data_IF_974837720960
#
_entry.id   IF_974837720960
#
_cell.length_a   1.000
_cell.length_b   1.000
_cell.length_c   1.000
_cell.angle_alpha   90.00
_cell.angle_beta   90.00
_cell.angle_gamma   90.00
#
_symmetry.space_group_name_H-M   'P 1'
#
loop_
_entity.id
_entity.type
_entity.pdbx_description
1 polymer ?
#
# COMPACT_ATOMS: atom_id res chain seq x y z
N UNK A 1 -14.08 13.81 40.69
CA UNK A 1 -14.01 12.93 39.71
C UNK A 1 -12.87 13.25 38.88
N UNK A 2 -11.45 12.17 39.22
CA UNK A 2 -10.63 12.33 37.95
C UNK A 2 -10.80 11.73 37.14
N UNK A 3 -10.49 12.63 36.14
CA UNK A 3 -10.30 11.65 34.57
C UNK A 3 -9.50 10.82 34.88
N UNK A 4 -9.39 9.17 34.65
CA UNK A 4 -8.93 8.06 34.42
C UNK A 4 -7.78 8.43 32.83
N UNK A 5 -6.40 8.74 33.08
CA UNK A 5 -5.81 9.06 32.13
C UNK A 5 -5.97 7.49 31.57
N UNK A 6 -6.01 7.33 30.14
CA UNK A 6 -5.88 6.22 29.96
C UNK A 6 -4.44 5.86 29.52
N UNK A 7 -4.18 4.37 29.78
CA UNK A 7 -2.58 4.30 29.81
C UNK A 7 -2.39 3.63 28.79
N UNK A 8 -0.85 4.39 28.37
CA UNK A 8 -0.74 3.98 26.84
C UNK A 8 -0.73 2.58 26.41
N UNK A 9 -0.98 2.56 25.22
CA UNK A 9 -0.69 0.82 25.05
C UNK A 9 0.30 0.19 25.11
N UNK A 10 0.24 -0.89 25.56
CA UNK A 10 1.13 -1.86 26.00
C UNK A 10 2.44 -2.28 24.89
N UNK A 11 3.43 -1.71 24.54
CA UNK A 11 4.57 -1.89 23.56
C UNK A 11 4.86 -3.03 23.18
N UNK A 12 4.86 -3.93 24.61
CA UNK A 12 4.97 -5.34 24.64
C UNK A 12 4.58 -6.35 23.82
N UNK A 13 3.05 -6.13 23.56
CA UNK A 13 2.47 -7.03 22.52
C UNK A 13 2.52 -7.31 21.48
N UNK A 14 3.09 -6.23 20.67
CA UNK A 14 3.67 -6.50 19.57
C UNK A 14 4.94 -7.63 19.18
N UNK A 15 3.65 -8.99 18.55
CA UNK A 15 4.83 -10.16 18.18
C UNK A 15 6.50 -9.77 17.51
N UNK A 16 7.72 -10.25 18.11
CA UNK A 16 8.92 -10.42 18.18
C UNK A 16 9.55 -10.50 16.73
N UNK A 17 8.66 -10.98 15.95
CA UNK A 17 8.39 -11.79 14.26
C UNK A 17 8.18 -10.46 13.52
N UNK A 18 7.55 -9.18 13.70
CA UNK A 18 6.82 -7.84 12.70
C UNK A 18 8.64 -7.34 12.70
N UNK A 19 9.16 -7.18 11.73
CA UNK A 19 10.23 -5.83 10.97
C UNK A 19 9.21 -4.25 11.11
N UNK A 20 9.84 -3.30 11.90
CA UNK A 20 9.67 -1.73 11.11
C UNK A 20 10.80 -1.11 10.68
N UNK A 21 10.36 -0.20 9.49
CA UNK A 21 11.39 0.16 8.84
C UNK A 21 10.85 2.09 9.11
N UNK A 22 11.54 2.72 8.73
CA UNK A 22 11.24 4.28 8.63
C UNK A 22 10.40 4.34 7.17
N UNK A 23 9.20 5.23 6.86
CA UNK A 23 8.94 5.38 5.81
C UNK A 23 9.75 6.18 4.97
N UNK A 24 10.72 6.37 4.39
CA UNK A 24 12.12 7.16 3.61
C UNK A 24 12.51 7.94 4.77
N UNK A 25 13.22 9.33 4.09
CA UNK A 25 14.14 9.67 5.42
C UNK A 25 12.90 11.02 6.29
N UNK A 26 12.08 9.99 6.84
CA UNK A 26 10.86 10.21 7.87
C UNK A 26 11.53 9.65 9.01
N UNK A 27 11.15 10.14 10.11
CA UNK A 27 10.17 9.90 11.37
C UNK A 27 8.98 8.62 11.69
N UNK A 28 8.51 8.62 10.35
CA UNK A 28 7.40 7.68 10.25
C UNK A 28 7.56 6.66 10.17
N UNK A 29 7.71 5.64 11.13
CA UNK A 29 7.82 4.52 11.03
C UNK A 29 6.54 2.93 10.79
N UNK A 30 6.64 2.14 9.88
CA UNK A 30 5.78 1.40 9.59
C UNK A 30 6.15 -0.42 9.65
N UNK A 31 5.20 -1.37 9.55
CA UNK A 31 5.65 -2.36 9.85
C UNK A 31 5.85 -2.96 7.86
N UNK A 32 6.77 -4.11 7.96
CA UNK A 32 7.14 -4.45 6.86
C UNK A 32 6.13 -5.12 5.67
N UNK A 33 5.56 -4.94 6.33
CA UNK A 33 4.03 -5.77 5.85
C UNK A 33 3.05 -4.66 5.97
N UNK A 34 2.55 -3.64 4.75
CA UNK A 34 1.62 -3.22 5.32
C UNK A 34 -0.12 -4.41 4.75
N UNK A 35 -1.28 -3.83 4.94
CA UNK A 35 -2.78 -4.12 4.58
C UNK A 35 -3.28 -2.89 3.29
N UNK A 36 -3.17 -3.53 2.22
CA UNK A 36 -3.76 -3.33 1.20
C UNK A 36 -5.96 -3.45 1.50
N UNK A 37 -6.02 -2.34 1.18
CA UNK A 37 -7.73 -1.89 2.06
C UNK A 37 -8.83 -1.78 0.81
N UNK A 38 -8.07 -2.51 -0.67
CA UNK A 38 -8.91 -1.74 -1.76
C UNK A 38 -10.03 -3.25 -1.69
N UNK A 39 -9.67 -3.88 -1.40
CA UNK A 39 -10.81 -5.24 -1.24
C UNK A 39 -11.90 -5.22 -0.06
N UNK A 40 -11.81 -4.02 0.72
CA UNK A 40 -13.17 -3.66 1.57
C UNK A 40 -13.95 -3.75 0.55
N UNK A 41 -15.45 -3.82 1.19
CA UNK A 41 -16.67 -3.69 0.27
C UNK A 41 -17.30 -4.25 -1.14
N UNK A 42 -15.84 -4.98 -1.57
CA UNK A 42 -15.55 -6.09 -2.84
C UNK A 42 -16.60 -7.06 -2.61
N UNK A 43 -17.49 -7.05 -3.69
CA UNK A 43 -18.65 -7.89 -3.78
C UNK A 43 -17.73 -9.38 -4.06
N UNK A 44 -18.99 -10.32 -3.29
CA UNK A 44 -18.61 -12.02 -3.38
C UNK A 44 -17.00 -12.44 -2.15
N UNK A 45 -16.57 -11.61 -1.55
CA UNK A 45 -15.72 -11.76 -0.70
C UNK A 45 -16.20 -11.49 0.62
N UNK A 46 -15.23 -12.20 2.03
CA UNK A 46 -15.52 -12.00 3.23
C UNK A 46 -15.69 -10.59 3.93
N UNK A 47 -14.93 -9.38 3.13
CA UNK A 47 -14.71 -7.94 3.23
C UNK A 47 -15.92 -7.34 2.16
N UNK A 48 -17.10 -7.77 2.13
CA UNK A 48 -17.92 -7.28 1.46
C UNK A 48 -18.55 -7.28 2.65
N UNK A 49 -19.12 -7.39 3.33
CA UNK A 49 -19.73 -7.35 4.75
C UNK A 49 -18.74 -6.53 5.37
N UNK A 50 -19.02 -5.44 6.54
CA UNK A 50 -18.98 -4.74 7.65
C UNK A 50 -18.08 -5.66 8.76
N UNK A 51 -18.81 -6.96 8.86
CA UNK A 51 -18.23 -8.09 9.85
C UNK A 51 -16.69 -8.49 9.60
N UNK A 52 -17.11 -8.91 8.40
CA UNK A 52 -15.36 -9.73 7.45
C UNK A 52 -14.83 -8.39 7.21
N UNK A 53 -15.16 -7.10 6.84
CA UNK A 53 -13.74 -6.20 7.04
C UNK A 53 -13.45 -5.81 8.22
N UNK A 54 -14.24 -5.85 9.74
CA UNK A 54 -13.30 -5.52 10.87
C UNK A 54 -12.82 -6.64 11.10
N UNK A 55 -13.31 -8.02 10.55
CA UNK A 55 -12.20 -9.33 11.18
C UNK A 55 -11.03 -9.73 10.73
N UNK A 56 -10.51 -8.78 9.22
CA UNK A 56 -9.46 -8.63 8.62
C UNK A 56 -8.68 -7.63 9.13
N UNK A 57 -9.68 -6.55 9.55
CA UNK A 57 -8.47 -5.65 10.18
C UNK A 57 -7.81 -5.62 11.72
N UNK A 58 -8.70 -6.30 12.40
CA UNK A 58 -8.52 -6.80 13.75
C UNK A 58 -7.40 -7.77 14.11
N UNK A 59 -7.07 -8.78 12.54
CA UNK A 59 -6.43 -9.99 12.33
C UNK A 59 -4.90 -9.38 12.21
N UNK A 60 -4.82 -8.06 11.34
CA UNK A 60 -4.09 -7.30 10.78
C UNK A 60 -3.53 -6.38 11.95
N UNK A 61 -3.92 -5.87 12.82
CA UNK A 61 -3.68 -4.99 14.07
C UNK A 61 -2.74 -5.82 14.97
N UNK A 62 -3.88 -7.14 15.36
CA UNK A 62 -3.55 -8.44 16.18
C UNK A 62 -1.57 -9.11 15.79
N UNK A 63 -1.68 -8.95 14.56
CA UNK A 63 -0.24 -9.57 13.94
C UNK A 63 0.71 -8.73 13.74
N UNK A 64 0.65 -7.18 14.51
CA UNK A 64 1.62 -6.31 14.44
C UNK A 64 1.52 -5.55 12.89
N UNK A 65 0.92 -5.46 12.13
CA UNK A 65 0.59 -4.99 10.69
C UNK A 65 0.16 -3.26 11.64
N UNK A 66 1.10 -2.33 10.43
CA UNK A 66 0.79 -1.18 11.32
C UNK A 66 0.55 -0.04 9.97
N UNK A 67 0.95 -0.30 8.52
CA UNK A 67 0.94 0.19 7.56
C UNK A 67 -0.84 -0.07 7.02
N UNK A 68 -2.14 0.93 7.24
CA UNK A 68 -3.01 0.73 6.19
C UNK A 68 -3.39 1.48 4.84
N UNK A 69 -3.09 0.96 4.23
CA UNK A 69 -3.29 1.14 2.95
C UNK A 69 -4.81 1.53 1.94
N UNK A 70 -5.88 2.53 1.80
CA UNK A 70 -6.72 2.58 1.18
C UNK A 70 -6.58 3.97 0.00
N UNK A 71 -7.82 4.12 -0.58
CA UNK A 71 -7.76 5.14 -1.18
C UNK A 71 -9.58 5.50 -1.41
N UNK A 72 -9.46 7.22 -1.60
CA UNK A 72 -10.94 7.60 -1.60
C UNK A 72 -11.99 7.02 -2.66
N UNK A 73 -11.01 6.33 -3.68
CA UNK A 73 -11.93 5.38 -5.28
C UNK A 73 -12.36 4.04 -4.60
N UNK A 74 -11.73 3.60 -3.47
CA UNK A 74 -11.75 1.96 -3.54
C UNK A 74 -13.22 1.89 -2.87
N UNK A 75 -13.72 0.36 -3.35
CA UNK A 75 -14.54 -0.26 -3.41
C UNK A 75 -15.64 -0.80 -4.06
N UNK A 76 -16.59 -1.20 -3.97
CA UNK A 76 -17.66 -1.36 -4.92
C UNK A 76 -18.37 -0.61 -5.48
N UNK A 77 -18.52 1.00 -4.26
CA UNK A 77 -18.54 1.93 -4.16
C UNK A 77 -17.90 3.36 -3.94
N UNK A 78 -17.25 4.36 -4.87
CA UNK A 78 -16.53 4.96 -4.09
C UNK A 78 -16.56 5.38 -2.88
N UNK A 79 -15.41 5.67 -1.99
CA UNK A 79 -15.19 5.71 -0.59
C UNK A 79 -15.79 5.06 0.05
N UNK A 80 -16.24 3.50 -0.39
CA UNK A 80 -17.65 2.21 0.78
C UNK A 80 -15.46 1.63 1.47
N UNK A 81 -14.65 1.79 0.71
CA UNK A 81 -12.99 0.78 1.84
C UNK A 81 -13.14 2.11 3.10
N UNK A 82 -12.99 3.68 2.21
CA UNK A 82 -12.62 4.40 3.79
C UNK A 82 -13.83 4.48 4.75
N UNK A 83 -15.06 4.23 4.76
CA UNK A 83 -16.46 3.92 5.01
C UNK A 83 -15.91 2.87 6.19
N UNK A 84 -15.71 1.99 5.71
CA UNK A 84 -15.56 0.79 6.33
C UNK A 84 -14.40 0.39 7.21
N UNK A 85 -13.54 0.86 6.81
CA UNK A 85 -12.55 1.46 8.06
C UNK A 85 -12.62 2.55 9.33
N UNK A 86 -13.23 3.29 8.40
CA UNK A 86 -13.50 4.07 9.61
C UNK A 86 -14.68 3.36 10.69
N UNK A 87 -15.58 2.58 10.63
CA UNK A 87 -16.53 1.55 11.38
C UNK A 87 -15.44 0.90 11.80
N UNK A 88 -14.68 -0.02 11.48
CA UNK A 88 -13.55 -0.57 12.05
C UNK A 88 -12.89 -0.30 13.08
N UNK A 89 -12.05 0.67 12.74
CA UNK A 89 -10.98 0.87 13.30
C UNK A 89 -11.46 1.29 14.98
N UNK A 90 -12.78 3.08 15.16
CA UNK A 90 -12.84 3.02 16.29
C UNK A 90 -11.56 3.76 17.47
N UNK A 91 -11.58 3.02 18.42
CA UNK A 91 -10.46 3.03 19.20
C UNK A 91 -8.66 2.43 18.87
N UNK A 92 -9.01 1.86 17.72
CA UNK A 92 -7.77 1.28 17.22
C UNK A 92 -6.80 2.26 16.24
N UNK A 93 -7.66 3.16 16.43
CA UNK A 93 -7.23 4.40 15.34
C UNK A 93 -5.43 4.51 15.64
N UNK A 94 -5.42 4.64 16.85
CA UNK A 94 -4.05 5.12 17.10
C UNK A 94 -3.29 4.06 16.81
N UNK A 95 -3.11 2.56 17.05
CA UNK A 95 -2.50 1.57 16.61
C UNK A 95 -1.90 1.52 15.16
N UNK A 96 -2.25 2.25 14.32
CA UNK A 96 -2.28 2.16 12.50
C UNK A 96 -1.65 3.29 12.43
N UNK A 97 -0.85 3.22 11.22
CA UNK A 97 -0.58 4.41 10.54
C UNK A 97 -1.35 4.45 9.03
N UNK A 98 -2.40 5.19 9.14
CA UNK A 98 -3.86 5.47 8.12
C UNK A 98 -3.16 6.18 6.85
N UNK A 99 -2.95 5.21 5.82
CA UNK A 99 -2.82 5.74 4.61
C UNK A 99 -3.73 6.02 3.67
N UNK A 100 -4.58 7.43 3.36
CA UNK A 100 -5.60 6.86 1.68
C UNK A 100 -4.73 8.43 0.95
N UNK A 101 -5.82 8.03 0.14
CA UNK A 101 -4.92 8.64 -1.56
C UNK A 101 -6.25 9.44 -2.26
N UNK A 102 -5.94 10.60 -2.88
CA UNK A 102 -7.08 11.65 -3.61
C UNK A 102 -6.41 11.88 -5.22
N UNK A 103 -7.15 12.32 -5.81
CA UNK A 103 -6.73 12.60 -7.51
C UNK A 103 -7.38 11.89 -8.42
N UNK A 104 -8.07 11.04 -7.70
CA UNK A 104 -8.66 9.75 -9.12
C UNK A 104 -10.03 10.26 -9.16
N UNK A 105 -10.92 9.89 -10.44
CA UNK A 105 -12.31 10.36 -10.57
C UNK A 105 -13.01 10.01 -9.97
N UNK A 106 -13.48 10.54 -8.39
CA UNK A 106 -14.43 10.25 -7.78
C UNK A 106 -16.03 10.36 -8.43
N UNK A 107 -16.62 10.42 -9.76
CA UNK A 107 -17.33 10.69 -10.10
C UNK A 107 -18.95 11.73 -9.42
N UNK A 108 -18.04 12.73 -8.93
CA UNK A 108 -18.65 13.57 -8.30
C UNK A 108 -19.31 13.04 -6.76
N UNK A 109 -18.61 12.17 -6.10
CA UNK A 109 -19.16 11.74 -4.59
C UNK A 109 -18.44 12.84 -3.34
N UNK A 110 -17.20 12.97 -3.96
CA UNK A 110 -16.48 14.23 -2.69
C UNK A 110 -16.90 15.46 -3.07
N UNK A 111 -17.60 15.63 -4.58
CA UNK A 111 -17.67 17.38 -4.80
C UNK A 111 -17.36 17.27 -6.61
N UNK A 112 -17.81 18.42 -6.72
CA UNK A 112 -17.57 18.61 -8.22
C UNK A 112 -15.55 18.79 -8.50
N UNK A 113 -15.09 18.59 -8.90
CA UNK A 113 -13.52 18.28 -9.48
C UNK A 113 -13.15 19.41 -10.44
N UNK A 114 -13.86 19.06 -11.80
CA UNK A 114 -13.83 20.06 -12.96
C UNK A 114 -12.25 19.39 -13.74
N UNK A 115 -11.99 17.80 -13.45
CA UNK A 115 -11.04 17.54 -13.81
C UNK A 115 -9.61 17.68 -12.86
N UNK A 116 -9.63 18.94 -12.63
CA UNK A 116 -8.10 19.79 -11.64
C UNK A 116 -8.32 19.12 -10.11
N UNK A 117 -7.93 17.55 -9.72
CA UNK A 117 -7.77 16.93 -8.55
C UNK A 117 -6.74 16.91 -7.92
N UNK A 118 -5.68 17.69 -8.63
CA UNK A 118 -4.79 18.19 -7.76
C UNK A 118 -4.64 19.05 -7.21
N UNK A 119 -5.69 20.09 -7.42
CA UNK A 119 -5.80 21.74 -7.21
C UNK A 119 -5.96 21.86 -6.04
N UNK A 120 -5.92 23.02 -5.71
CA UNK A 120 -5.74 23.13 -4.00
C UNK A 120 -7.51 23.07 -3.66
N UNK A 121 -8.30 23.51 -4.77
CA UNK A 121 -9.71 23.30 -3.75
C UNK A 121 -10.21 22.11 -4.13
N UNK A 122 -9.89 21.58 -4.83
CA UNK A 122 -10.44 19.93 -5.29
C UNK A 122 -9.61 19.14 -4.04
N UNK A 123 -8.38 19.06 -3.71
CA UNK A 123 -7.64 18.70 -1.89
C UNK A 123 -8.38 19.04 -0.79
N UNK A 124 -8.83 19.82 -0.96
CA UNK A 124 -9.40 20.67 0.50
C UNK A 124 -10.69 19.49 0.44
N UNK A 125 -11.62 19.63 -0.77
CA UNK A 125 -12.73 19.17 -0.91
C UNK A 125 -12.60 17.26 -0.51
N UNK A 126 -11.59 17.06 -1.48
CA UNK A 126 -11.50 15.54 -0.82
C UNK A 126 -11.19 14.91 0.22
N UNK A 127 -10.25 15.61 0.96
CA UNK A 127 -9.54 15.61 2.16
C UNK A 127 -10.60 15.20 3.46
N UNK A 128 -11.89 16.34 3.34
CA UNK A 128 -12.97 16.38 4.24
C UNK A 128 -13.45 15.19 3.56
N UNK A 129 -13.66 15.13 2.79
CA UNK A 129 -14.76 13.63 2.73
C UNK A 129 -13.98 12.39 3.00
N UNK A 130 -12.43 11.82 3.06
CA UNK A 130 -12.30 11.23 3.00
C UNK A 130 -11.92 11.24 4.94
N UNK A 131 -11.85 12.65 5.67
CA UNK A 131 -11.78 12.32 7.30
C UNK A 131 -13.32 11.61 7.58
N UNK A 132 -14.49 12.43 7.19
CA UNK A 132 -15.71 11.90 7.56
C UNK A 132 -15.86 10.25 7.17
N UNK A 133 -15.20 10.05 6.43
CA UNK A 133 -15.78 8.17 5.81
C UNK A 133 -15.07 7.30 6.48
N UNK A 134 -13.45 8.29 6.82
CA UNK A 134 -12.74 7.30 7.85
C UNK A 134 -12.84 7.74 9.79
N UNK A 135 -14.15 8.64 10.09
CA UNK A 135 -14.03 8.84 11.38
C UNK A 135 -12.67 9.05 12.12
N UNK A 136 -12.03 9.88 11.76
CA UNK A 136 -10.75 10.27 11.85
C UNK A 136 -10.73 12.13 12.21
N UNK A 137 -9.75 12.45 12.78
CA UNK A 137 -9.50 13.97 12.59
C UNK A 137 -7.81 14.45 11.70
N UNK A 138 -7.30 13.00 11.71
CA UNK A 138 -6.20 13.35 10.91
C UNK A 138 -5.89 12.26 10.36
N UNK A 139 -4.98 12.33 8.57
CA UNK A 139 -4.61 11.02 8.10
C UNK A 139 -2.85 11.04 8.38
N UNK A 140 -2.46 9.96 8.67
CA UNK A 140 -1.01 9.79 8.67
C UNK A 140 -0.29 9.98 7.53
N UNK A 141 -0.70 9.47 5.92
CA UNK A 141 -0.05 9.56 5.47
C UNK A 141 -1.06 9.63 3.91
N UNK A 142 -1.16 10.80 3.60
CA UNK A 142 -2.00 11.27 2.18
C UNK A 142 -1.11 11.25 1.03
N UNK A 143 -1.97 10.65 0.13
CA UNK A 143 -1.15 10.39 -1.21
C UNK A 143 -1.94 11.40 -2.30
N UNK A 144 -1.09 11.89 -3.17
CA UNK A 144 -1.47 11.92 -4.70
C UNK A 144 -1.72 10.79 -5.49
N UNK A 145 -2.64 9.94 -5.97
CA UNK A 145 -3.31 8.60 -6.42
C UNK A 145 -2.38 8.76 -8.06
N UNK A 146 -2.43 9.86 -8.51
CA UNK A 146 -1.51 9.97 -9.85
C UNK A 146 -1.42 11.12 -10.21
N UNK A 147 -0.47 11.36 -11.01
CA UNK A 147 -0.22 12.82 -11.77
C UNK A 147 -1.61 13.48 -12.03
N UNK A 148 -1.51 14.98 -12.14
CA UNK A 148 -2.40 15.60 -12.22
C UNK A 148 -2.52 16.52 -13.77
N UNK A 149 -2.33 16.21 -14.78
CA UNK A 149 -1.95 16.55 -15.75
C UNK A 149 -2.61 18.68 -16.07
N UNK A 150 -3.57 18.93 -15.10
CA UNK A 150 -4.39 20.16 -15.16
C UNK A 150 -3.76 21.28 -14.06
N UNK A 151 -3.23 20.12 -13.21
CA UNK A 151 -2.42 21.31 -11.71
C UNK A 151 -1.27 21.53 -11.78
N UNK A 152 -0.19 22.22 -11.75
CA UNK A 152 0.92 22.10 -11.43
C UNK A 152 1.34 21.47 -10.37
N UNK A 153 2.72 21.13 -9.84
CA UNK A 153 2.98 19.96 -9.01
C UNK A 153 3.28 20.99 -7.72
N UNK A 154 3.26 22.37 -7.62
CA UNK A 154 3.67 23.61 -7.07
C UNK A 154 2.36 23.59 -5.98
N UNK A 155 1.21 23.56 -6.95
CA UNK A 155 -0.26 23.82 -6.53
C UNK A 155 -0.66 22.69 -4.92
N UNK A 156 -0.08 21.55 -5.80
CA UNK A 156 -0.69 20.64 -5.62
C UNK A 156 0.49 20.59 -3.76
N UNK A 157 1.20 20.63 -3.74
CA UNK A 157 2.41 20.36 -2.42
C UNK A 157 2.20 21.69 -1.54
N UNK A 158 2.10 23.01 -2.50
CA UNK A 158 1.68 24.11 -1.73
C UNK A 158 -0.05 23.87 -0.69
N UNK A 159 -1.12 23.30 -1.37
CA UNK A 159 -2.07 22.76 -1.22
C UNK A 159 -2.01 21.36 0.19
N UNK A 160 -0.88 20.42 -0.06
CA UNK A 160 -0.78 19.67 1.44
C UNK A 160 -0.48 19.83 2.55
N UNK A 161 0.72 21.36 1.77
CA UNK A 161 1.64 21.78 3.03
C UNK A 161 0.45 22.62 4.27
N UNK A 162 -0.52 23.48 3.76
CA UNK A 162 -1.60 23.68 4.26
C UNK A 162 -2.22 22.71 5.38
N UNK A 163 -2.91 21.60 4.36
CA UNK A 163 -3.04 20.43 5.32
C UNK A 163 -2.22 19.71 6.40
N UNK A 164 -1.00 19.73 6.17
CA UNK A 164 0.23 19.77 7.05
C UNK A 164 -0.43 20.64 8.64
N UNK A 165 -0.40 21.94 8.10
CA UNK A 165 -0.48 23.34 9.00
C UNK A 165 -1.31 23.14 9.68
N UNK A 166 -2.66 22.76 9.41
CA UNK A 166 -3.85 22.61 10.04
C UNK A 166 -4.02 21.59 10.75
N UNK A 167 -3.00 20.44 10.40
CA UNK A 167 -3.11 19.09 11.55
C UNK A 167 -3.76 18.31 10.86
N UNK A 168 -4.67 18.36 9.87
CA UNK A 168 -5.37 17.37 8.99
C UNK A 168 -4.69 15.95 8.56
N UNK A 169 -3.20 16.20 8.09
CA UNK A 169 -2.60 15.28 7.32
C UNK A 169 -1.31 15.56 7.90
N UNK A 170 -0.40 14.67 8.58
CA UNK A 170 1.02 14.56 8.80
C UNK A 170 2.08 14.60 7.84
N UNK A 171 2.20 13.00 7.05
CA UNK A 171 2.92 13.00 6.08
C UNK A 171 2.32 12.80 4.64
N UNK A 172 3.10 13.30 3.97
CA UNK A 172 2.89 12.68 2.23
C UNK A 172 3.39 12.09 1.59
N UNK A 173 2.52 11.85 0.67
CA UNK A 173 2.91 11.07 -0.30
C UNK A 173 2.48 10.66 -2.12
N UNK A 174 3.25 10.28 -2.98
CA UNK A 174 2.24 10.17 -4.28
C UNK A 174 2.57 8.53 -4.55
N UNK A 175 1.59 8.48 -5.55
CA UNK A 175 1.32 6.98 -6.32
C UNK A 175 1.57 7.12 -8.04
N UNK A 176 1.95 6.16 -8.92
CA UNK A 176 2.27 6.33 -10.35
C UNK A 176 3.00 8.03 -10.88
N UNK A 177 3.56 8.45 -9.94
CA UNK A 177 4.59 9.42 -10.09
C UNK A 177 5.67 8.48 -11.32
N UNK A 178 5.97 9.19 -11.86
CA UNK A 178 7.56 9.07 -13.08
C UNK A 178 8.49 9.13 -12.49
N UNK A 179 9.84 8.70 -12.60
CA UNK A 179 10.98 9.16 -12.22
C UNK A 179 11.52 10.85 -11.89
N UNK A 180 11.52 11.46 -13.47
CA UNK A 180 11.38 12.60 -13.45
C UNK A 180 10.02 13.80 -12.63
N UNK A 181 9.07 12.71 -12.70
CA UNK A 181 8.16 13.87 -11.54
C UNK A 181 8.54 14.04 -10.75
N UNK A 182 9.04 12.70 -9.69
CA UNK A 182 9.52 12.30 -8.12
C UNK A 182 10.44 13.64 -8.28
N UNK A 183 11.87 13.89 -9.29
CA UNK A 183 12.49 14.87 -9.25
C UNK A 183 12.05 16.12 -9.06
N UNK A 184 11.06 16.29 -10.22
CA UNK A 184 10.00 17.86 -10.44
C UNK A 184 9.96 18.38 -9.07
N UNK A 185 8.67 17.20 -8.43
CA UNK A 185 8.36 17.74 -6.89
C UNK A 185 9.74 17.45 -6.17
N UNK A 186 10.14 17.26 -5.86
CA UNK A 186 11.25 17.78 -5.01
C UNK A 186 12.14 18.48 -4.92
N UNK A 187 12.70 19.10 -6.24
CA UNK A 187 13.11 20.25 -6.35
C UNK A 187 12.01 21.72 -6.52
N UNK A 188 10.54 21.30 -6.43
CA UNK A 188 9.77 22.35 -6.09
C UNK A 188 9.79 22.38 -4.99
N UNK A 189 9.29 21.21 -4.05
CA UNK A 189 9.48 21.26 -2.52
C UNK A 189 10.27 22.26 -1.67
N UNK A 190 12.05 22.13 -2.24
CA UNK A 190 13.12 22.56 -1.72
C UNK A 190 12.74 24.49 -2.41
N UNK A 191 12.29 24.57 -3.22
CA UNK A 191 12.38 25.52 -3.68
C UNK A 191 11.39 26.42 -2.50
N UNK A 192 10.29 25.68 -3.15
CA UNK A 192 9.04 26.54 -2.15
C UNK A 192 9.06 26.28 -0.42
N UNK A 193 10.47 25.72 0.42
CA UNK A 193 10.01 26.04 1.88
C UNK A 193 9.00 24.57 1.74
N UNK A 194 8.39 23.93 1.34
CA UNK A 194 7.30 22.95 1.25
C UNK A 194 8.23 21.92 2.41
N UNK A 195 6.98 21.00 2.86
CA UNK A 195 6.76 19.53 2.68
C UNK A 195 7.25 18.90 1.49
N UNK A 196 8.38 17.90 1.85
CA UNK A 196 8.78 16.98 0.41
C UNK A 196 7.61 15.18 0.76
N UNK A 197 7.10 14.99 -0.51
CA UNK A 197 6.80 13.41 -0.45
C UNK A 197 7.53 12.58 0.34
N UNK A 198 7.45 12.13 1.26
CA UNK A 198 8.52 10.63 1.79
C UNK A 198 7.75 9.57 1.49
N UNK A 199 7.08 9.50 0.79
CA UNK A 199 6.80 7.68 0.10
C UNK A 199 6.46 7.93 -1.50
N UNK A 200 6.80 6.86 -2.34
CA UNK A 200 6.52 6.59 -3.53
C UNK A 200 5.36 5.26 -3.58
N UNK A 201 4.63 5.11 -4.06
CA UNK A 201 3.53 3.83 -4.58
C UNK A 201 3.23 3.65 -5.62
N UNK A 202 4.18 2.62 -6.44
CA UNK A 202 4.05 2.54 -7.92
C UNK A 202 3.70 0.63 -7.81
N UNK A 203 3.28 0.27 -9.15
CA UNK A 203 3.57 -1.31 -9.46
C UNK A 203 4.83 -1.73 -9.58
N UNK A 204 4.59 -2.93 -8.51
CA UNK A 204 6.26 -3.62 -8.99
C UNK A 204 5.85 -4.76 -8.10
N UNK A 205 6.28 -5.70 -8.91
CA UNK A 205 6.42 -7.55 -8.24
C UNK A 205 7.75 -8.27 -9.39
N UNK A 206 7.93 -9.47 -9.36
CA UNK A 206 8.59 -9.68 -10.10
C UNK A 206 8.23 -10.15 -11.58
N UNK A 207 7.03 -10.26 -11.87
CA UNK A 207 6.56 -10.22 -13.08
C UNK A 207 6.30 -8.33 -13.50
N UNK A 208 6.15 -7.27 -12.52
CA UNK A 208 5.87 -6.20 -13.53
C UNK A 208 7.39 -5.45 -12.58
N UNK A 209 8.59 -4.47 -13.83
CA UNK A 209 9.79 -4.45 -12.99
C UNK A 209 9.96 -3.27 -14.11
N UNK A 210 8.96 -2.55 -14.48
CA UNK A 210 9.12 -1.15 -14.90
C UNK A 210 9.42 0.05 -13.80
N UNK A 211 9.26 -0.06 -12.79
CA UNK A 211 9.72 0.58 -11.61
C UNK A 211 11.10 0.95 -11.37
N UNK A 212 12.07 -0.45 -12.32
CA UNK A 212 13.50 -0.34 -11.85
C UNK A 212 13.85 0.58 -12.60
N UNK A 213 13.56 0.69 -14.11
CA UNK A 213 14.03 1.69 -14.62
C UNK A 213 14.38 3.10 -14.40
N UNK A 214 13.19 3.83 -13.91
CA UNK A 214 13.42 5.25 -12.91
C UNK A 214 12.87 5.60 -12.02
N UNK A 215 11.67 4.90 -11.49
CA UNK A 215 11.41 4.97 -10.13
C UNK A 215 11.95 4.82 -8.99
N UNK A 216 12.38 3.68 -8.94
CA UNK A 216 12.85 2.92 -7.78
C UNK A 216 14.26 3.72 -7.78
N UNK A 217 15.39 4.47 -9.00
CA UNK A 217 16.61 5.09 -9.18
C UNK A 217 16.35 6.63 -8.67
N UNK A 218 14.92 7.03 -8.64
CA UNK A 218 14.99 8.64 -8.25
C UNK A 218 14.04 8.18 -6.71
N UNK A 219 13.39 7.26 -6.64
CA UNK A 219 13.24 6.83 -4.93
C UNK A 219 14.85 6.63 -3.92
N UNK A 220 15.53 6.04 -4.55
CA UNK A 220 16.83 6.08 -3.94
C UNK A 220 17.72 7.19 -3.28
N UNK A 221 17.69 8.13 -4.35
CA UNK A 221 18.35 9.74 -4.96
C UNK A 221 17.77 10.40 -3.87
N UNK A 222 16.34 10.41 -3.96
CA UNK A 222 15.97 11.39 -2.63
C UNK A 222 15.58 10.70 -1.55
N UNK A 223 15.34 9.40 -1.32
CA UNK A 223 15.59 8.96 -0.06
C UNK A 223 14.19 8.80 0.62
N UNK A 224 13.22 8.49 -0.78
CA UNK A 224 11.78 8.11 -0.18
C UNK A 224 11.39 6.68 0.12
N UNK A 225 10.42 6.55 0.94
CA UNK A 225 9.81 5.10 1.02
C UNK A 225 9.30 4.30 -0.38
N UNK A 226 9.59 3.29 -0.92
CA UNK A 226 8.70 2.20 -1.86
C UNK A 226 7.83 1.81 -0.88
N UNK A 227 6.72 2.09 -1.56
CA UNK A 227 5.32 0.75 -1.43
C UNK A 227 5.01 -0.06 -2.46
N UNK A 228 5.25 -0.90 -2.88
CA UNK A 228 4.62 -1.71 -4.05
C UNK A 228 3.56 -1.86 -4.08
N UNK A 229 2.43 -1.55 -4.67
CA UNK A 229 1.38 -2.03 -5.10
C UNK A 229 0.87 -3.52 -6.10
N UNK A 230 0.27 -4.24 -6.20
CA UNK A 230 0.62 -5.69 -6.65
C UNK A 230 1.54 -6.52 -6.65
N UNK A 231 2.36 -6.56 -5.15
CA UNK A 231 3.51 -7.38 -4.84
C UNK A 231 2.89 -8.80 -5.41
N UNK A 232 2.14 -9.55 -5.46
CA UNK A 232 1.85 -10.57 -5.39
C UNK A 232 1.51 -10.96 -7.14
N UNK A 233 1.52 -9.71 -8.26
CA UNK A 233 0.86 -9.82 -8.78
C UNK A 233 -0.54 -10.40 -9.16
N UNK A 234 -1.80 -9.60 -8.47
CA UNK A 234 -3.03 -10.23 -8.03
C UNK A 234 -3.36 -11.19 -6.94
N UNK A 235 -2.08 -11.83 -7.00
CA UNK A 235 -2.22 -13.36 -5.91
C UNK A 235 -1.10 -14.48 -6.92
N UNK A 236 -0.84 -14.23 -8.25
CA UNK A 236 -0.22 -14.82 -8.92
C UNK A 236 0.76 -16.19 -8.26
N UNK A 237 1.73 -15.05 -6.95
CA UNK A 237 3.09 -15.39 -6.81
C UNK A 237 2.66 -15.99 -5.29
N UNK A 238 1.06 -16.68 -4.90
CA UNK A 238 0.75 -17.28 -3.58
C UNK A 238 0.61 -18.86 -4.03
N UNK A 239 1.35 -19.37 -5.39
CA UNK A 239 1.58 -20.92 -5.37
C UNK A 239 -0.07 -21.52 -5.11
N UNK A 240 -1.37 -20.99 -5.39
CA UNK A 240 -2.45 -21.37 -5.81
C UNK A 240 -2.93 -21.72 -7.22
N UNK A 241 -1.89 -21.14 -7.98
CA UNK A 241 -2.08 -21.09 -9.46
C UNK A 241 -1.41 -21.96 -10.26
N UNK A 242 -1.71 -22.55 -10.98
CA UNK A 242 -0.91 -23.77 -12.26
C UNK A 242 -1.16 -23.08 -13.61
N UNK A 243 -0.95 -23.84 -14.52
CA UNK A 243 -1.12 -23.98 -16.35
C UNK A 243 -2.62 -24.32 -16.33
N UNK A 244 -3.25 -25.16 -15.01
CA UNK A 244 -4.90 -25.62 -15.50
C UNK A 244 -5.75 -24.73 -14.84
N UNK A 245 -5.58 -23.01 -14.25
CA UNK A 245 -6.03 -22.04 -13.36
C UNK A 245 -5.82 -22.14 -11.78
N UNK A 246 -6.76 -22.17 -11.55
CA UNK A 246 -6.80 -21.64 -10.06
C UNK A 246 -7.94 -21.63 -8.77
N UNK A 247 -7.87 -21.04 -8.02
CA UNK A 247 -9.06 -20.75 -7.22
C UNK A 247 -10.30 -20.19 -7.68
N UNK A 248 -11.27 -20.89 -8.24
CA UNK A 248 -12.61 -19.81 -8.43
C UNK A 248 -12.75 -18.75 -8.37
N UNK A 249 -12.99 -18.79 -7.23
CA UNK A 249 -13.31 -17.35 -6.27
C UNK A 249 -12.09 -16.61 -5.92
N UNK A 250 -11.16 -16.57 -6.28
CA UNK A 250 -9.64 -15.35 -6.34
C UNK A 250 -9.69 -14.68 -7.91
N UNK A 251 -9.55 -13.48 -6.94
CA UNK A 251 -9.51 -12.05 -7.82
C UNK A 251 -8.99 -12.31 -9.61
N UNK A 252 -8.04 -13.12 -9.74
CA UNK A 252 -7.33 -13.41 -10.84
C UNK A 252 -8.59 -13.82 -11.80
N UNK A 253 -9.27 -15.18 -11.33
CA UNK A 253 -10.41 -16.04 -11.78
C UNK A 253 -11.30 -15.65 -12.32
N UNK A 254 -12.26 -14.47 -11.34
CA UNK A 254 -12.90 -13.44 -11.38
C UNK A 254 -13.00 -12.74 -12.18
N UNK A 255 -11.91 -11.85 -12.30
CA UNK A 255 -12.24 -10.30 -12.63
C UNK A 255 -10.80 -10.36 -13.68
N UNK A 256 -9.91 -10.90 -13.70
CA UNK A 256 -8.61 -10.90 -14.58
C UNK A 256 -8.15 -12.28 -14.85
N UNK A 257 -8.60 -13.21 -15.89
CA UNK A 257 -8.51 -14.31 -15.67
C UNK A 257 -7.15 -14.32 -16.85
N UNK A 258 -7.29 -13.41 -17.77
CA UNK A 258 -5.87 -13.38 -18.87
C UNK A 258 -4.80 -13.53 -18.30
N UNK A 259 -4.68 -12.97 -16.73
CA UNK A 259 -3.62 -13.05 -16.09
C UNK A 259 -2.74 -14.55 -15.75
N UNK A 260 -3.42 -15.12 -15.71
CA UNK A 260 -3.40 -16.67 -15.56
C UNK A 260 -3.06 -17.91 -16.93
N UNK A 261 -4.24 -17.10 -17.66
CA UNK A 261 -3.37 -17.28 -19.24
C UNK A 261 -2.36 -17.23 -19.79
N UNK A 262 -2.21 -16.17 -19.38
CA UNK A 262 -1.12 -15.80 -20.24
C UNK A 262 0.05 -15.35 -19.39
N UNK A 263 0.22 -15.80 -17.93
CA UNK A 263 1.68 -16.01 -17.34
C UNK A 263 2.52 -16.92 -17.64
N UNK A 264 3.78 -16.65 -17.42
CA UNK A 264 5.47 -16.92 -18.01
C UNK A 264 5.11 -17.93 -17.38
N UNK A 265 4.25 -19.64 -17.77
CA UNK A 265 4.47 -20.53 -16.74
C UNK A 265 6.01 -21.26 -16.95
N UNK A 266 6.48 -21.50 -17.53
CA UNK A 266 8.07 -21.94 -17.66
C UNK A 266 9.02 -21.29 -16.43
N UNK A 267 8.46 -20.21 -16.43
CA UNK A 267 9.50 -19.08 -15.40
C UNK A 267 8.75 -19.69 -13.86
N UNK A 268 7.10 -19.45 -13.81
CA UNK A 268 6.29 -19.87 -12.60
C UNK A 268 6.83 -21.14 -12.21
N UNK A 269 7.17 -22.29 -13.00
CA UNK A 269 7.49 -23.58 -12.68
C UNK A 269 9.05 -23.78 -12.21
N UNK A 270 9.60 -22.77 -12.82
CA UNK A 270 11.31 -22.84 -12.20
C UNK A 270 10.88 -21.85 -10.98
N UNK A 271 10.62 -21.43 -10.99
CA UNK A 271 10.22 -20.49 -9.77
C UNK A 271 9.87 -21.53 -8.81
N UNK A 272 8.55 -21.97 -8.47
CA UNK A 272 7.92 -23.01 -7.53
C UNK A 272 9.28 -23.89 -7.55
N UNK A 273 9.75 -24.28 -8.39
CA UNK A 273 11.54 -25.69 -8.18
C UNK A 273 12.58 -24.62 -7.17
N UNK A 274 12.64 -23.68 -7.01
CA UNK A 274 13.12 -22.93 -6.86
C UNK A 274 12.77 -22.63 -4.95
N UNK A 275 11.80 -22.60 -5.04
CA UNK A 275 11.18 -22.73 -3.40
C UNK A 275 10.71 -24.02 -2.82
N UNK A 276 10.78 -24.90 -3.79
CA UNK A 276 10.50 -26.20 -3.06
C UNK A 276 12.11 -26.99 -2.95
N UNK A 277 13.32 -26.54 -3.57
CA UNK A 277 14.15 -27.12 -3.21
C UNK A 277 14.98 -26.27 -2.22
N UNK A 278 13.86 -25.40 -1.29
CA UNK A 278 14.62 -24.64 0.09
C UNK A 278 13.87 -24.51 1.00
N UNK A 279 12.40 -25.54 0.63
CA UNK A 279 11.21 -25.62 1.75
C UNK A 279 10.87 -24.67 2.34
N UNK A 280 10.86 -23.42 1.20
CA UNK A 280 9.96 -22.68 1.14
C UNK A 280 8.63 -22.27 0.14
N UNK A 281 7.41 -21.17 0.45
CA UNK A 281 6.54 -20.95 0.02
C UNK A 281 6.98 -19.84 -1.37
N UNK A 282 6.48 -19.61 -2.44
CA UNK A 282 6.59 -18.56 -3.05
C UNK A 282 6.04 -17.33 -2.42
N UNK A 283 4.93 -17.93 -1.32
CA UNK A 283 4.69 -16.19 -0.96
C UNK A 283 6.22 -15.77 0.20
N UNK A 284 6.70 -16.58 0.60
CA UNK A 284 7.70 -16.15 1.82
C UNK A 284 8.85 -15.91 0.54
N UNK A 285 9.12 -16.49 -0.68
CA UNK A 285 10.07 -16.19 -1.69
C UNK A 285 10.01 -14.70 -2.07
N UNK A 286 9.13 -14.34 -2.39
CA UNK A 286 8.21 -13.64 -3.21
C UNK A 286 8.40 -12.07 -2.28
N UNK A 287 8.16 -11.87 -0.99
CA UNK A 287 8.20 -10.90 -0.11
C UNK A 287 9.58 -10.41 0.29
N UNK A 288 10.04 -12.06 0.76
CA UNK A 288 11.79 -11.73 1.08
C UNK A 288 12.59 -11.12 -0.36
N UNK A 289 12.51 -11.42 -1.79
CA UNK A 289 12.83 -10.86 -2.58
C UNK A 289 12.76 -9.61 -2.50
N UNK A 290 10.78 -8.68 -2.51
CA UNK A 290 10.45 -7.68 -2.40
C UNK A 290 11.47 -6.66 -1.68
N UNK A 291 11.54 -7.04 -0.26
CA UNK A 291 12.08 -6.60 1.01
C UNK A 291 13.13 -6.21 0.63
N UNK A 292 13.84 -6.93 -0.34
CA UNK A 292 15.29 -6.87 -0.02
C UNK A 292 15.84 -6.13 -1.65
N UNK A 293 15.03 -5.38 -2.05
CA UNK A 293 14.89 -4.20 -2.92
C UNK A 293 15.46 -3.13 -2.56
N UNK A 294 16.04 -2.11 -2.34
CA UNK A 294 17.03 -0.93 -2.62
C UNK A 294 15.42 -0.01 -2.31
N UNK A 295 15.05 1.10 -1.13
CA UNK A 295 14.05 1.98 -0.77
C UNK A 295 12.97 0.95 -0.82
N UNK A 296 12.42 0.03 -0.77
CA UNK A 296 11.52 -0.78 -0.16
C UNK A 296 10.96 -0.47 0.93
N UNK A 297 10.12 -0.63 1.49
CA UNK A 297 9.70 -0.11 2.90
C UNK A 297 8.83 -1.05 3.48
N UNK A 298 7.85 -0.89 2.86
CA UNK A 298 6.79 -2.07 3.33
C UNK A 298 5.87 -2.52 1.86
N UNK A 299 5.57 -3.82 2.14
CA UNK A 299 5.45 -4.57 0.95
C UNK A 299 3.50 -4.82 1.39
N UNK A 300 2.85 -3.68 0.35
CA UNK A 300 1.25 -3.80 0.49
C UNK A 300 0.76 -4.77 -0.26
N UNK A 301 0.07 -5.61 0.80
CA UNK A 301 -0.67 -6.79 0.66
C UNK A 301 -1.71 -7.27 0.92
N UNK A 302 -2.67 -7.06 -0.42
CA UNK A 302 -4.24 -6.94 -0.09
C UNK A 302 -4.64 -8.38 0.44
N UNK A 303 -5.82 -8.39 1.70
CA UNK A 303 -6.64 -9.96 2.15
C UNK A 303 -7.97 -9.14 1.99
N UNK A 304 -8.62 -10.76 1.81
CA UNK A 304 -10.19 -11.15 1.73
C UNK A 304 -10.91 -11.60 3.08
N UNK A 305 -9.71 -12.20 3.60
CA UNK A 305 -9.82 -12.96 4.59
C UNK A 305 -8.80 -12.96 6.03
N UNK A 306 -9.30 -13.46 7.10
CA UNK A 306 -7.81 -13.42 8.43
C UNK A 306 -6.75 -13.93 8.12
N UNK A 307 -6.90 -15.42 7.59
CA UNK A 307 -5.99 -16.32 7.38
C UNK A 307 -5.04 -15.44 6.37
N UNK A 308 -5.54 -14.79 5.25
CA UNK A 308 -4.30 -14.40 4.14
C UNK A 308 -3.46 -13.61 5.13
N UNK A 309 -4.65 -12.61 5.83
CA UNK A 309 -3.41 -11.65 6.75
C UNK A 309 -2.41 -12.13 7.67
N UNK A 310 -2.53 -13.21 8.24
CA UNK A 310 -1.88 -13.93 8.80
C UNK A 310 -0.24 -14.38 8.37
N UNK A 311 -0.64 -15.34 7.38
CA UNK A 311 0.11 -15.66 6.03
C UNK A 311 0.98 -14.62 5.68
N UNK A 312 0.29 -13.55 5.04
CA UNK A 312 0.98 -12.64 4.87
C UNK A 312 1.76 -11.85 5.88
N UNK A 313 1.29 -11.77 7.00
CA UNK A 313 2.44 -11.54 8.12
C UNK A 313 3.70 -11.84 8.78
N UNK A 314 3.82 -13.05 9.00
CA UNK A 314 4.71 -13.97 8.71
C UNK A 314 5.58 -14.46 7.58
N UNK A 315 5.48 -13.90 6.31
CA UNK A 315 5.74 -14.37 5.14
C UNK A 315 7.23 -13.72 4.77
N UNK A 316 7.76 -12.48 5.48
CA UNK A 316 8.83 -11.93 5.85
C UNK A 316 9.90 -12.56 6.46
N UNK A 317 9.55 -13.45 7.82
CA UNK A 317 10.43 -14.06 8.74
C UNK A 317 10.50 -15.55 8.18
N UNK A 318 9.92 -16.25 7.36
CA UNK A 318 9.93 -17.56 6.88
C UNK A 318 10.90 -17.74 6.19
N UNK A 319 11.94 -16.76 5.79
CA UNK A 319 13.24 -16.83 4.51
C UNK A 319 14.38 -15.69 4.47
N UNK A 320 15.29 -16.27 5.32
CA UNK A 320 16.30 -15.25 5.17
C UNK A 320 17.34 -15.62 4.28
N UNK A 321 17.21 -14.94 2.66
CA UNK A 321 17.85 -15.12 0.92
C UNK A 321 19.60 -14.66 1.44
N UNK A 322 20.40 -15.34 0.92
CA UNK A 322 21.47 -14.01 0.57
C UNK A 322 21.25 -13.41 -0.69
N UNK A 323 22.21 -12.61 -1.23
CA UNK A 323 22.32 -12.27 -2.49
C UNK A 323 22.33 -12.49 -3.31
N UNK A 324 23.21 -14.02 -3.22
CA UNK A 324 22.90 -14.64 -4.58
C UNK A 324 21.47 -14.87 -4.88
N UNK A 325 20.97 -15.45 -3.85
CA UNK A 325 19.66 -16.40 -3.75
C UNK A 325 18.71 -15.05 -4.57
N UNK A 326 18.95 -13.78 -4.16
CA UNK A 326 18.10 -12.57 -4.63
C UNK A 326 17.78 -12.34 -5.82
N UNK A 327 19.58 -12.25 -6.03
CA UNK A 327 19.57 -12.45 -8.13
C UNK A 327 19.63 -14.04 -8.81
N UNK A 328 19.97 -14.67 -8.01
CA UNK A 328 19.17 -16.06 -8.86
C UNK A 328 17.27 -16.03 -9.45
N UNK A 329 16.67 -15.48 -8.25
CA UNK A 329 15.18 -15.24 -8.27
C UNK A 329 14.95 -13.94 -9.40
N UNK A 330 15.84 -13.02 -9.29
CA UNK A 330 15.78 -12.02 -10.25
C UNK A 330 16.35 -12.02 -11.53
N UNK A 331 16.98 -13.69 -12.01
CA UNK A 331 17.16 -13.61 -13.06
C UNK A 331 16.55 -14.39 -13.86
N UNK A 332 15.25 -15.49 -12.86
CA UNK A 332 14.23 -16.21 -13.51
C UNK A 332 13.33 -15.54 -14.35
N UNK A 333 13.13 -13.58 -13.75
CA UNK A 333 12.18 -12.89 -14.13
C UNK A 333 12.90 -11.87 -15.20
N UNK A 334 13.90 -12.14 -15.46
CA UNK A 334 14.27 -11.08 -16.82
C UNK A 334 14.51 -11.40 -17.54
N UNK A 335 13.72 -10.85 -18.87
CA UNK A 335 13.32 -11.20 -20.37
C UNK A 335 14.64 -11.46 -21.00
#
# INVERSE_FOLDING_TARGET
MQEERARPPNIAAYDRSMEYRSLGRSGLRVSTVGLGCNNFGRTNTLTESQQGTDAVIGAAIDAGITLFDTADIYGAERGLSETRMGNALGRRRDDIVLATKFGMDMGGVNGVDWDARGSRRYIRIAVEASLRRLQTDWIDLYQLHRPDPLTPIEETISALDDLITEGKVRYIGHSNLAGWQIADAEYVAALGSHPKFISAQNEYSLLEREAEKEVLPAVNAYGLGFLPFFPLYNGLFTGKFSRTGGPEDSRIMSLRPHLAADAPWDTMDAYADFCAARDITMLEATFAWLLAQPGLTSVIAGATRPEQVMQNAVAPSGWSPTAAEIAEISALFTP
#
